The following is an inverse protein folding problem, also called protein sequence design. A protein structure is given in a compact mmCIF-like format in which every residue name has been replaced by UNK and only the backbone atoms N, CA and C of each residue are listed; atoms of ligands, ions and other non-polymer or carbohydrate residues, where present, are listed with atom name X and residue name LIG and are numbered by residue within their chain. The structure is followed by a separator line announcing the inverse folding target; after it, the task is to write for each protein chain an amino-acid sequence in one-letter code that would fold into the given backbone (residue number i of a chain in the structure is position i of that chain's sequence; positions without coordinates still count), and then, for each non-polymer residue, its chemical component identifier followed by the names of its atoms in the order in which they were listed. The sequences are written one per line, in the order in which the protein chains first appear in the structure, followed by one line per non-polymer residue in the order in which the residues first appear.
data_IF_515205981507
#
_entry.id   IF_515205981507
#
_cell.length_a   1.000
_cell.length_b   1.000
_cell.length_c   1.000
_cell.angle_alpha   90.00
_cell.angle_beta   90.00
_cell.angle_gamma   90.00
#
_symmetry.space_group_name_H-M   'P 1'
#
loop_
_entity.id
_entity.type
_entity.pdbx_description
1 polymer ?
#
# COMPACT_ATOMS: atom_id res chain seq x y z
N UNK A 1 14.17 6.44 6.04
CA UNK A 1 14.68 5.14 6.86
C UNK A 1 16.18 5.38 6.54
N UNK A 2 16.97 5.16 7.10
CA UNK A 2 18.52 4.31 6.67
C UNK A 2 18.73 3.20 6.27
N UNK A 3 20.01 2.99 5.06
CA UNK A 3 19.96 2.03 4.68
C UNK A 3 20.64 0.05 5.42
N UNK A 4 20.63 0.77 6.99
CA UNK A 4 21.26 0.07 8.06
C UNK A 4 20.05 -0.27 8.33
N UNK A 5 19.04 0.74 8.68
CA UNK A 5 17.71 0.28 9.75
C UNK A 5 16.93 -0.76 8.61
N UNK A 6 16.93 -0.73 7.08
CA UNK A 6 16.31 -1.43 6.39
C UNK A 6 16.49 -2.73 6.29
N UNK A 7 17.88 -3.09 6.56
CA UNK A 7 18.79 -4.06 6.61
C UNK A 7 18.62 -5.02 7.71
N UNK A 8 18.43 -4.10 8.78
CA UNK A 8 17.96 -5.21 10.21
C UNK A 8 16.38 -5.46 9.82
N UNK A 9 15.89 -4.03 9.69
CA UNK A 9 14.25 -4.55 9.31
C UNK A 9 13.37 -5.55 8.71
N UNK A 10 14.02 -5.61 7.60
CA UNK A 10 13.65 -6.50 6.00
C UNK A 10 13.72 -7.38 6.60
N UNK A 11 14.53 -8.62 7.31
CA UNK A 11 14.38 -9.83 7.21
C UNK A 11 13.16 -10.33 8.61
N UNK A 12 13.24 -9.52 9.58
CA UNK A 12 12.24 -9.71 10.93
C UNK A 12 10.88 -9.11 10.26
N UNK A 13 11.06 -8.25 8.85
CA UNK A 13 9.36 -8.09 8.26
C UNK A 13 8.63 -8.92 7.76
N UNK A 14 9.16 -9.43 6.96
CA UNK A 14 9.45 -10.79 6.38
C UNK A 14 8.64 -11.85 7.30
N UNK A 15 9.50 -12.34 8.19
CA UNK A 15 9.11 -13.48 8.89
C UNK A 15 8.32 -12.85 9.88
N UNK A 16 7.93 -11.87 10.41
CA UNK A 16 6.68 -11.57 11.48
C UNK A 16 5.55 -11.75 10.27
N UNK A 17 5.21 -10.81 9.68
CA UNK A 17 4.59 -11.04 8.08
C UNK A 17 3.54 -12.44 7.74
N UNK A 18 4.95 -13.40 7.51
CA UNK A 18 4.58 -14.68 7.53
C UNK A 18 3.62 -15.42 8.97
N UNK A 19 4.47 -15.12 9.79
CA UNK A 19 3.86 -15.38 11.38
C UNK A 19 1.92 -15.14 11.39
N UNK A 20 2.50 -13.45 11.27
CA UNK A 20 0.62 -13.23 11.71
C UNK A 20 0.13 -14.38 10.13
N UNK A 21 0.64 -13.95 9.43
CA UNK A 21 -0.08 -14.56 8.13
C UNK A 21 -0.75 -15.84 7.94
N UNK A 22 0.10 -16.72 8.90
CA UNK A 22 -0.28 -18.42 9.39
C UNK A 22 -1.17 -18.33 10.29
N UNK A 23 -1.44 -17.44 11.67
CA UNK A 23 -2.47 -17.12 12.54
C UNK A 23 -3.91 -17.12 11.94
N UNK A 24 -4.48 -18.08 11.27
CA UNK A 24 -5.65 -17.45 10.48
C UNK A 24 -6.92 -17.14 11.96
N UNK A 25 -6.18 -17.94 13.24
CA UNK A 25 -6.93 -17.88 14.27
C UNK A 25 -7.39 -16.16 14.58
N UNK A 26 -6.50 -15.49 14.41
CA UNK A 26 -6.70 -14.06 15.03
C UNK A 26 -7.26 -13.19 13.71
N UNK A 27 -7.51 -13.58 12.78
CA UNK A 27 -7.85 -12.83 11.46
C UNK A 27 -9.04 -12.00 11.81
N UNK A 28 -9.53 -11.86 12.81
CA UNK A 28 -11.41 -11.59 13.34
C UNK A 28 -11.22 -10.23 12.44
N UNK A 29 -12.30 -10.40 11.67
CA UNK A 29 -12.86 -9.04 10.94
C UNK A 29 -13.06 -7.77 11.62
N UNK A 30 -13.34 -7.74 12.60
CA UNK A 30 -14.46 -7.24 13.86
C UNK A 30 -13.34 -6.11 14.27
N UNK A 31 -12.18 -6.37 14.70
CA UNK A 31 -10.77 -6.05 15.50
C UNK A 31 -9.91 -5.35 14.66
N UNK A 32 -9.59 -6.26 13.54
CA UNK A 32 -7.99 -6.53 13.18
C UNK A 32 -8.14 -5.13 11.91
N UNK A 33 -9.48 -4.49 11.61
CA UNK A 33 -9.38 -4.27 10.16
C UNK A 33 -9.44 -4.90 8.93
N UNK A 34 -8.88 -6.10 9.06
CA UNK A 34 -9.19 -6.93 7.72
C UNK A 34 -10.24 -7.09 7.56
N UNK A 35 -11.21 -6.35 6.84
CA UNK A 35 -12.59 -6.71 6.59
C UNK A 35 -12.47 -7.57 5.41
N UNK A 36 -11.65 -7.89 4.84
CA UNK A 36 -12.11 -9.35 3.75
C UNK A 36 -11.31 -10.30 4.40
N UNK A 37 -10.86 -10.00 5.22
CA UNK A 37 -10.59 -11.71 5.69
C UNK A 37 -9.08 -12.20 4.98
N UNK A 38 -8.21 -11.48 4.07
CA UNK A 38 -7.49 -12.28 3.25
C UNK A 38 -6.11 -11.96 3.55
N UNK A 39 -5.70 -12.29 5.38
CA UNK A 39 -4.64 -11.39 5.63
C UNK A 39 -3.32 -10.48 5.43
N UNK A 40 -4.45 -9.31 4.42
CA UNK A 40 -3.77 -8.32 4.12
C UNK A 40 -2.94 -7.57 5.31
N UNK A 41 -3.77 -7.34 5.98
CA UNK A 41 -3.25 -6.20 7.43
C UNK A 41 -1.82 -7.18 7.91
N UNK A 42 -1.79 -8.13 7.61
CA UNK A 42 -0.83 -9.36 7.91
C UNK A 42 0.65 -8.76 7.65
N UNK A 43 0.93 -7.74 6.67
CA UNK A 43 2.12 -7.37 6.36
C UNK A 43 2.31 -5.75 7.47
N UNK A 44 1.35 -5.07 7.13
CA UNK A 44 1.07 -3.67 8.24
C UNK A 44 1.68 -4.50 9.98
N UNK A 45 1.00 -5.53 10.43
CA UNK A 45 1.24 -6.32 11.91
C UNK A 45 3.00 -6.73 11.81
N UNK A 46 3.42 -7.28 10.61
CA UNK A 46 4.72 -7.49 10.64
C UNK A 46 5.60 -6.56 10.62
N UNK A 47 5.77 -5.15 9.82
CA UNK A 47 6.29 -4.31 9.93
C UNK A 47 6.01 -3.61 11.31
N UNK A 48 4.75 -3.60 11.91
CA UNK A 48 5.12 -3.05 13.18
C UNK A 48 6.01 -3.93 14.21
N UNK A 49 5.39 -4.85 14.35
CA UNK A 49 6.19 -5.74 15.21
C UNK A 49 8.18 -6.28 14.60
N UNK A 50 8.04 -6.06 13.68
CA UNK A 50 9.28 -6.17 13.22
C UNK A 50 9.88 -5.20 13.59
N UNK A 51 9.54 -3.47 13.54
CA UNK A 51 10.03 -2.54 13.64
C UNK A 51 10.36 -2.08 15.14
N UNK A 52 9.37 -2.42 15.85
CA UNK A 52 9.37 -2.60 17.33
C UNK A 52 10.50 -3.45 17.96
N UNK A 53 10.93 -4.07 17.37
CA UNK A 53 12.09 -5.46 17.70
C UNK A 53 13.64 -4.72 17.50
N UNK A 54 13.53 -4.18 16.27
CA UNK A 54 14.76 -3.84 15.59
C UNK A 54 14.83 -2.04 16.86
N UNK A 55 13.92 -1.81 17.51
CA UNK A 55 14.13 -0.37 17.97
C UNK A 55 13.69 0.67 17.04
N UNK A 56 13.26 0.88 15.90
CA UNK A 56 12.94 1.76 14.99
C UNK A 56 11.62 2.81 15.66
N UNK A 57 12.79 4.19 15.35
CA UNK A 57 11.59 5.20 15.99
C UNK A 57 10.70 5.77 14.48
N UNK A 58 9.83 6.15 14.62
CA UNK A 58 8.87 6.64 13.32
C UNK A 58 8.16 8.04 13.91
N UNK A 59 8.29 9.03 12.51
CA UNK A 59 8.00 10.07 12.74
C UNK A 59 6.95 10.13 11.92
N UNK A 60 5.85 10.40 12.22
CA UNK A 60 4.22 10.36 11.46
C UNK A 60 4.05 12.01 10.92
N UNK A 61 3.65 11.15 9.67
CA UNK A 61 3.26 12.95 8.58
C UNK A 61 2.17 12.28 7.88
N UNK A 62 1.42 13.51 7.77
CA UNK A 62 0.08 13.04 7.00
C UNK A 62 0.13 14.17 5.44
N UNK A 63 1.36 14.47 5.47
CA UNK A 63 1.49 15.35 4.39
C UNK A 63 2.10 14.70 2.84
N UNK A 64 2.50 13.53 3.01
CA UNK A 64 3.08 12.38 1.76
C UNK A 64 1.57 11.45 1.16
N UNK A 65 1.35 10.60 2.07
CA UNK A 65 0.22 10.05 1.69
C UNK A 65 -1.18 10.67 2.10
N UNK A 66 -1.84 10.21 1.24
CA UNK A 66 -3.48 10.61 1.14
C UNK A 66 -4.22 9.16 0.55
N UNK A 67 -5.74 8.87 1.56
CA UNK A 67 -6.51 7.96 0.76
C UNK A 67 -7.98 8.60 -0.56
N UNK A 68 -8.02 8.10 -1.30
CA UNK A 68 -8.85 9.12 -2.17
C UNK A 68 -9.96 9.18 -1.31
N UNK A 69 -10.58 10.11 -1.60
CA UNK A 69 -11.82 11.17 -1.09
C UNK A 69 -11.41 11.43 0.10
N UNK A 70 -10.13 11.66 0.94
CA UNK A 70 -9.81 12.29 1.79
C UNK A 70 -9.02 14.04 1.37
N UNK A 71 -9.82 15.04 2.06
CA UNK A 71 -9.11 15.83 1.96
C UNK A 71 -7.69 16.74 2.30
N UNK A 72 -7.17 16.52 1.56
CA UNK A 72 -5.38 17.43 1.92
C UNK A 72 -5.29 18.35 2.83
N UNK A 73 -4.20 18.28 3.28
CA UNK A 73 -4.03 19.34 4.68
C UNK A 73 -3.54 20.66 3.87
N UNK A 74 -4.39 22.26 4.09
CA UNK A 74 -4.05 23.07 3.35
C UNK A 74 -2.89 23.47 2.97
N UNK A 75 -2.49 23.82 1.53
CA UNK A 75 -0.65 23.85 1.23
C UNK A 75 -0.15 22.88 1.20
N UNK A 76 -0.74 21.86 1.34
CA UNK A 76 -0.01 20.45 1.03
C UNK A 76 -0.20 19.52 0.01
N UNK A 77 0.07 19.01 -1.05
CA UNK A 77 0.38 18.22 -1.99
C UNK A 77 0.18 16.67 -1.84
N UNK A 78 -0.04 15.67 -1.66
CA UNK A 78 0.30 14.86 -1.46
C UNK A 78 0.95 14.04 -2.58
N UNK A 79 2.21 13.32 -2.20
CA UNK A 79 2.85 12.66 -3.56
C UNK A 79 2.49 11.53 -3.90
N UNK A 80 1.83 10.43 -2.56
CA UNK A 80 1.04 9.27 -2.60
C UNK A 80 0.21 9.27 -2.29
N UNK A 81 -0.86 8.55 -3.16
CA UNK A 81 -2.28 8.22 -3.31
C UNK A 81 -2.45 6.51 -2.79
N UNK A 82 -2.87 6.69 -1.94
CA UNK A 82 -3.04 5.05 -1.54
C UNK A 82 -4.57 4.23 -1.69
N UNK A 83 -4.48 3.49 -2.08
CA UNK A 83 -5.80 3.04 -2.59
C UNK A 83 -5.95 1.29 -1.70
N UNK A 84 -6.58 1.90 -0.82
CA UNK A 84 -6.49 0.46 0.06
C UNK A 84 -7.66 -0.24 0.25
N UNK A 85 -8.86 1.20 -0.38
CA UNK A 85 -10.24 0.46 0.02
C UNK A 85 -10.89 0.90 -1.46
N UNK A 86 -12.46 -0.08 -1.67
CA UNK A 86 -13.21 0.72 -2.90
C UNK A 86 -13.19 2.16 -2.99
N UNK A 87 -12.78 3.03 -3.78
CA UNK A 87 -13.77 4.05 -3.88
C UNK A 87 -14.84 4.24 -4.87
N UNK A 88 -15.47 5.27 -5.45
CA UNK A 88 -16.93 5.64 -5.68
C UNK A 88 -17.34 6.85 -5.51
N UNK A 89 -17.60 7.06 -7.31
CA UNK A 89 -18.18 8.22 -7.68
C UNK A 89 -19.27 7.69 -8.61
N UNK A 90 -20.48 8.41 -8.10
CA UNK A 90 -21.47 8.56 -9.55
C UNK A 90 -21.59 7.13 -9.32
N UNK A 91 -21.51 6.35 -10.40
CA UNK A 91 -21.76 4.72 -10.84
C UNK A 91 -20.62 4.40 -11.34
N UNK A 92 -19.41 5.04 -11.17
CA UNK A 92 -18.17 4.42 -11.31
C UNK A 92 -17.94 3.92 -10.27
N UNK A 93 -16.84 2.68 -9.93
CA UNK A 93 -15.97 2.51 -8.96
C UNK A 93 -14.80 1.64 -8.82
N UNK A 94 -13.86 2.35 -8.35
CA UNK A 94 -12.29 1.10 -8.46
C UNK A 94 -12.05 0.89 -7.13
N UNK A 95 -11.95 -0.70 -7.15
CA UNK A 95 -11.09 -1.50 -5.98
C UNK A 95 -9.81 -1.97 -6.80
N UNK A 96 -8.75 -1.75 -6.14
CA UNK A 96 -7.47 -2.60 -6.29
C UNK A 96 -7.91 -4.32 -5.57
N UNK A 97 -8.49 -4.57 -4.73
CA UNK A 97 -8.94 -5.90 -4.67
C UNK A 97 -9.80 -6.91 -5.89
N UNK A 98 -10.36 -6.09 -6.79
CA UNK A 98 -10.91 -6.59 -7.69
C UNK A 98 -9.58 -7.07 -9.09
N UNK A 99 -8.58 -6.47 -8.89
CA UNK A 99 -7.25 -7.11 -9.42
C UNK A 99 -6.46 -7.90 -8.80
N UNK A 100 -6.65 -8.54 -7.42
CA UNK A 100 -5.62 -9.11 -6.65
C UNK A 100 -4.91 -10.30 -7.79
N UNK A 101 -6.28 -11.09 -8.69
CA UNK A 101 -5.42 -12.43 -9.38
C UNK A 101 -5.20 -11.91 -10.83
N UNK A 102 -5.36 -10.79 -10.59
CA UNK A 102 -4.72 -10.26 -12.31
C UNK A 102 -3.46 -9.95 -12.55
N UNK A 103 -2.76 -10.48 -13.71
CA UNK A 103 -1.62 -9.96 -14.10
C UNK A 103 -0.72 -8.71 -14.09
N UNK A 104 -1.98 -7.74 -13.75
CA UNK A 104 -1.93 -6.16 -13.51
C UNK A 104 -0.30 -6.43 -12.98
N UNK A 105 -0.14 -7.33 -11.60
CA UNK A 105 0.58 -6.47 -10.44
C UNK A 105 1.79 -7.75 -10.71
N UNK A 106 1.90 -8.61 -11.63
CA UNK A 106 3.17 -9.34 -11.81
C UNK A 106 3.88 -8.18 -13.19
N UNK A 107 2.90 -7.88 -14.24
CA UNK A 107 3.19 -7.50 -15.41
C UNK A 107 3.68 -6.35 -15.53
N UNK A 108 5.16 -5.95 -15.89
CA UNK A 108 5.77 -4.76 -15.55
C UNK A 108 5.31 -3.84 -16.51
N UNK A 109 5.22 -2.41 -16.83
CA UNK A 109 4.89 -1.33 -17.11
C UNK A 109 3.07 -1.66 -18.03
N UNK A 110 2.23 -1.59 -16.83
CA UNK A 110 0.89 -1.89 -17.06
C UNK A 110 0.59 -1.11 -16.29
N UNK A 111 -0.53 -0.22 -16.82
CA UNK A 111 -1.28 0.87 -15.73
C UNK A 111 -2.77 0.32 -15.66
N UNK A 112 -3.66 0.55 -14.37
CA UNK A 112 -4.84 0.52 -14.69
C UNK A 112 -5.79 1.17 -15.05
N UNK A 113 -6.85 0.39 -15.89
CA UNK A 113 -7.66 1.68 -16.46
C UNK A 113 -7.67 3.12 -16.40
N UNK A 114 -7.49 4.25 -16.93
CA UNK A 114 -7.54 5.48 -16.38
C UNK A 114 -9.62 5.50 -16.09
N UNK A 115 -9.65 6.36 -14.51
CA UNK A 115 -11.13 6.56 -14.78
C UNK A 115 -11.73 7.15 -15.86
N UNK A 116 -12.76 7.26 -15.84
CA UNK A 116 -13.89 8.11 -16.68
C UNK A 116 -13.65 9.17 -16.33
N UNK A 117 -13.50 10.07 -17.69
CA UNK A 117 -13.48 11.62 -17.63
C UNK A 117 -14.46 12.61 -16.38
N UNK A 118 -14.04 13.37 -15.94
CA UNK A 118 -14.94 14.41 -14.88
C UNK A 118 -16.52 14.18 -15.48
N UNK A 119 -16.73 14.64 -17.10
CA UNK A 119 -17.90 14.88 -17.12
C UNK A 119 -19.06 13.45 -17.49
N UNK A 120 -18.29 12.16 -17.55
CA UNK A 120 -18.95 10.87 -17.53
C UNK A 120 -19.45 10.66 -16.35
N UNK A 121 -18.61 11.04 -15.21
CA UNK A 121 -18.88 10.67 -13.59
C UNK A 121 -19.87 12.02 -12.76
N UNK A 122 -21.03 11.86 -12.91
CA UNK A 122 -21.81 12.88 -12.46
C UNK A 122 -21.04 13.79 -10.71
N UNK A 123 -20.53 15.02 -11.38
CA UNK A 123 -20.13 15.48 -10.31
C UNK A 123 -18.96 15.12 -9.10
N UNK A 124 -17.76 15.93 -9.70
CA UNK A 124 -17.15 16.12 -8.48
C UNK A 124 -15.46 16.78 -9.52
N UNK A 125 -14.68 17.75 -8.73
CA UNK A 125 -13.78 18.02 -9.54
C UNK A 125 -12.34 17.15 -8.25
N UNK A 126 -12.03 15.96 -9.12
CA UNK A 126 -10.62 15.54 -8.58
C UNK A 126 -9.71 14.97 -9.78
N UNK A 127 -8.82 15.82 -10.28
CA UNK A 127 -8.07 15.37 -11.33
C UNK A 127 -7.00 14.04 -10.27
N UNK A 128 -7.58 13.31 -10.91
CA UNK A 128 -6.44 12.21 -10.02
C UNK A 128 -5.74 11.58 -10.78
N UNK A 129 -4.10 11.87 -10.80
CA UNK A 129 -2.78 10.66 -11.57
C UNK A 129 -2.82 9.84 -10.95
N UNK A 130 -3.56 8.75 -11.86
CA UNK A 130 -3.39 7.15 -10.91
C UNK A 130 -1.75 7.09 -11.94
N UNK A 131 -1.16 7.05 -11.21
CA UNK A 131 0.64 6.75 -11.42
C UNK A 131 0.65 4.99 -10.80
N UNK A 132 -0.12 4.37 -11.65
CA UNK A 132 0.29 3.06 -11.40
C UNK A 132 1.70 2.60 -11.48
N UNK A 133 2.37 2.97 -10.45
CA UNK A 133 3.35 1.81 -10.06
C UNK A 133 2.69 1.24 -9.13
N UNK A 134 2.75 -0.01 -9.14
CA UNK A 134 2.66 -1.35 -8.45
C UNK A 134 4.30 -1.88 -7.66
N UNK A 135 5.46 -0.52 -8.09
CA UNK A 135 6.62 -0.13 -7.77
C UNK A 135 6.75 -0.18 -6.09
N UNK A 136 5.79 -0.31 -5.20
CA UNK A 136 6.01 0.35 -4.23
C UNK A 136 6.87 -1.32 -3.42
N UNK A 137 5.75 -2.81 -3.65
CA UNK A 137 6.31 -3.93 -3.85
C UNK A 137 7.43 -3.68 -4.26
N UNK A 138 7.79 -3.72 -5.37
CA UNK A 138 9.14 -3.96 -6.56
C UNK A 138 10.00 -2.90 -5.58
N UNK A 139 10.03 -1.73 -5.41
CA UNK A 139 10.98 -0.52 -4.78
C UNK A 139 11.90 -1.03 -3.71
N UNK A 140 10.68 -1.95 -2.75
CA UNK A 140 11.35 -2.22 -1.29
C UNK A 140 12.48 -3.68 -1.75
N UNK A 141 11.67 -4.19 -2.68
CA UNK A 141 12.32 -6.10 -3.24
C UNK A 141 13.31 -6.11 -4.22
N UNK A 142 12.66 -4.57 -4.94
CA UNK A 142 14.31 -4.01 -5.97
C UNK A 142 15.65 -3.56 -5.22
N UNK A 143 15.06 -2.70 -4.17
CA UNK A 143 16.40 -1.81 -3.12
C UNK A 143 16.84 -3.21 -2.74
N UNK A 144 16.44 -4.32 -2.13
CA UNK A 144 17.01 -5.68 -1.84
C UNK A 144 17.43 -6.47 -2.70
N UNK A 145 17.12 -6.55 -4.06
CA UNK A 145 17.86 -7.10 -5.11
C UNK A 145 18.81 -6.71 -5.74
N UNK A 146 18.97 -5.00 -5.86
CA UNK A 146 20.05 -4.43 -6.27
C UNK A 146 21.24 -4.04 -5.34
N UNK A 147 21.11 -4.28 -3.66
CA UNK A 147 22.09 -4.10 -2.91
C UNK A 147 23.01 -5.25 -2.84
N UNK A 148 22.24 -6.84 -3.21
CA UNK A 148 22.89 -7.87 -3.22
C UNK A 148 23.89 -8.32 -4.44
N UNK A 149 23.86 -7.63 -5.38
CA UNK A 149 24.65 -8.15 -6.73
C UNK A 149 25.60 -6.64 -7.08
N UNK A 150 26.05 -5.60 -6.32
CA UNK A 150 27.04 -4.86 -6.28
C UNK A 150 28.24 -5.75 -5.60
N UNK A 151 28.76 -6.82 -5.62
CA UNK A 151 30.28 -7.08 -5.13
C UNK A 151 31.18 -6.48 -5.24
#
# INVERSE_FOLDING_TARGET
MHIDDLRALAPLWLSKTEEVRQDKSHWSTNITGDIYGMGWISEMYGYSFGAAEVGLRHKINDDIMIYPGYTPRPGIEPLILHYGLPFKVGNWSFSKLEHHEDGIIYDCNRLFNPPPFPREVNNLPIIVWVIGCAHLYLLMMKIFYALNFVG
#
